data_IF_614011945266
#
_entry.id   IF_614011945266
#
_cell.length_a   1.000
_cell.length_b   1.000
_cell.length_c   1.000
_cell.angle_alpha   90.00
_cell.angle_beta   90.00
_cell.angle_gamma   90.00
#
_symmetry.space_group_name_H-M   'P 1'
#
loop_
_entity.id
_entity.type
_entity.pdbx_description
1 polymer ?
#
# COMPACT_ATOMS: atom_id res chain seq x y z
N UNK A 1 6.66 -8.14 9.28
CA UNK A 1 7.52 -6.26 9.25
C UNK A 1 7.20 -6.50 7.75
N UNK A 2 7.45 -5.16 7.24
CA UNK A 2 7.45 -4.91 5.75
C UNK A 2 8.64 -3.31 6.59
N UNK A 3 9.35 -3.42 5.50
CA UNK A 3 10.97 -2.40 6.02
C UNK A 3 11.18 -1.60 4.38
N UNK A 4 11.14 -0.10 4.54
CA UNK A 4 11.36 0.77 3.75
C UNK A 4 12.65 1.37 3.90
N UNK A 5 13.61 1.31 3.12
CA UNK A 5 15.02 2.03 2.96
C UNK A 5 15.57 2.10 1.66
N UNK A 6 14.97 3.53 1.16
CA UNK A 6 15.33 4.05 -0.33
C UNK A 6 17.05 3.94 -0.17
N UNK A 7 17.83 4.37 0.88
CA UNK A 7 19.29 4.63 0.35
C UNK A 7 19.97 3.72 0.52
N UNK A 8 19.20 2.50 1.08
CA UNK A 8 20.11 0.77 0.93
C UNK A 8 20.82 0.88 2.10
N UNK A 9 20.64 1.52 3.10
CA UNK A 9 21.81 1.70 4.34
C UNK A 9 21.76 1.38 5.39
N UNK A 10 20.35 1.49 6.17
CA UNK A 10 20.02 1.55 7.40
C UNK A 10 19.27 -0.17 7.79
N UNK A 11 18.35 -0.63 6.62
CA UNK A 11 17.96 -1.38 7.56
C UNK A 11 18.37 -2.94 6.17
N UNK A 12 19.47 -2.80 5.37
CA UNK A 12 20.26 -4.13 4.86
C UNK A 12 20.69 -5.14 5.89
N UNK A 13 20.72 -4.99 7.18
CA UNK A 13 21.35 -5.70 7.83
C UNK A 13 20.30 -6.86 8.29
N UNK A 14 19.00 -6.15 8.43
CA UNK A 14 17.65 -7.12 8.87
C UNK A 14 17.64 -8.19 7.29
N UNK A 15 17.34 -7.52 6.48
CA UNK A 15 17.13 -8.83 5.69
C UNK A 15 17.44 -10.85 6.09
N UNK A 16 16.47 -11.45 5.64
CA UNK A 16 16.74 -12.50 6.00
C UNK A 16 16.34 -13.02 7.57
N UNK A 17 15.34 -12.23 8.03
CA UNK A 17 15.00 -12.19 9.56
C UNK A 17 13.16 -12.63 9.54
N UNK A 18 13.22 -13.81 9.50
CA UNK A 18 11.85 -14.09 9.89
C UNK A 18 10.44 -13.26 9.67
N UNK A 19 10.84 -12.36 10.29
CA UNK A 19 9.73 -11.56 10.51
C UNK A 19 9.20 -10.29 9.17
N UNK A 20 9.78 -10.64 8.63
CA UNK A 20 9.69 -10.27 6.80
C UNK A 20 8.83 -10.72 5.97
N UNK A 21 8.10 -10.10 5.71
CA UNK A 21 6.91 -10.00 4.46
C UNK A 21 7.36 -10.69 3.03
N UNK A 22 8.38 -8.91 3.13
CA UNK A 22 9.18 -9.06 1.71
C UNK A 22 10.34 -8.70 2.14
N UNK A 23 11.45 -8.83 1.15
CA UNK A 23 12.74 -8.56 1.36
C UNK A 23 12.92 -7.09 1.56
N UNK A 24 14.09 -5.91 2.45
CA UNK A 24 14.17 -4.92 2.54
C UNK A 24 13.62 -4.00 1.27
N UNK A 25 12.74 -3.21 1.17
CA UNK A 25 12.28 -2.93 0.11
C UNK A 25 12.81 -1.52 -0.29
N UNK A 26 13.80 -1.05 -1.42
CA UNK A 26 14.94 -0.25 -1.75
C UNK A 26 14.23 1.07 -2.58
N UNK A 27 13.39 0.21 -3.92
CA UNK A 27 12.74 0.98 -5.12
C UNK A 27 11.67 1.63 -4.37
N UNK A 28 11.34 2.78 -4.82
CA UNK A 28 10.45 4.04 -4.57
C UNK A 28 9.03 3.48 -5.23
N UNK A 29 8.79 2.52 -6.22
CA UNK A 29 7.57 2.14 -7.11
C UNK A 29 7.34 1.11 -6.04
N UNK A 30 8.03 0.45 -5.99
CA UNK A 30 7.87 -0.99 -4.87
C UNK A 30 7.16 -0.53 -3.27
N UNK A 31 8.25 0.16 -3.01
CA UNK A 31 7.80 0.90 -1.67
C UNK A 31 5.87 1.89 -2.21
N UNK A 32 5.75 2.38 -2.88
CA UNK A 32 4.62 2.69 -3.11
C UNK A 32 3.55 1.37 -3.75
N UNK A 33 3.91 0.38 -3.82
CA UNK A 33 2.96 -0.70 -3.88
C UNK A 33 2.73 -1.68 -2.38
N UNK A 34 4.15 -1.70 -1.84
CA UNK A 34 3.85 -2.25 -0.50
C UNK A 34 2.70 -1.64 0.54
N UNK A 35 2.93 -0.27 0.32
CA UNK A 35 1.72 0.63 1.22
C UNK A 35 0.92 0.79 0.80
N UNK A 36 0.12 0.12 -0.93
CA UNK A 36 -0.78 0.09 -1.20
C UNK A 36 -1.74 -1.23 -0.96
N UNK A 37 -0.61 -2.17 -0.98
CA UNK A 37 -1.05 -3.66 -0.51
C UNK A 37 -1.77 -3.39 1.43
N UNK A 38 -0.88 -3.00 1.61
CA UNK A 38 -1.04 -2.61 3.47
C UNK A 38 -2.53 -1.79 3.43
N UNK A 39 -3.15 -0.90 2.80
CA UNK A 39 -4.27 -0.34 2.67
C UNK A 39 -5.25 -1.20 1.97
N UNK A 40 -5.13 -2.09 1.53
CA UNK A 40 -5.84 -3.55 1.20
C UNK A 40 -6.31 -4.20 1.86
N UNK A 41 -4.96 -4.53 2.59
CA UNK A 41 -5.06 -5.34 3.78
C UNK A 41 -6.49 -5.33 5.03
N UNK A 42 -5.14 -3.81 5.11
CA UNK A 42 -6.28 -3.36 6.37
C UNK A 42 -7.98 -3.29 6.17
N UNK A 43 -8.34 -2.98 4.44
CA UNK A 43 -9.99 -3.15 4.16
C UNK A 43 -10.30 -4.31 4.28
N UNK A 44 -9.74 -5.20 4.04
CA UNK A 44 -10.04 -7.11 4.02
C UNK A 44 -10.41 -7.43 5.25
N UNK A 45 -9.41 -6.76 6.19
CA UNK A 45 -9.34 -6.94 7.94
C UNK A 45 -10.25 -6.47 8.26
N UNK A 46 -10.59 -5.20 8.19
CA UNK A 46 -11.75 -4.46 8.79
C UNK A 46 -13.38 -5.04 8.09
N UNK A 47 -13.46 -5.60 6.84
CA UNK A 47 -14.34 -6.60 6.45
C UNK A 47 -14.91 -7.62 7.21
N UNK A 48 -13.80 -8.26 7.41
CA UNK A 48 -14.08 -10.03 7.87
C UNK A 48 -14.48 -9.21 9.49
N UNK A 49 -13.80 -7.87 10.01
CA UNK A 49 -14.20 -7.78 11.88
C UNK A 49 -15.51 -7.09 11.81
N UNK A 50 -15.93 -6.71 10.73
CA UNK A 50 -17.74 -6.27 10.60
C UNK A 50 -18.77 -7.41 10.13
N UNK A 51 -17.78 -8.26 9.26
CA UNK A 51 -18.62 -9.71 9.38
C UNK A 51 -19.15 -10.53 10.66
N UNK A 52 -18.22 -10.61 11.39
CA UNK A 52 -17.94 -11.65 12.65
C UNK A 52 -18.70 -10.54 13.59
N UNK A 53 -18.74 -9.60 13.96
CA UNK A 53 -18.86 -8.38 15.22
C UNK A 53 -17.74 -8.19 15.82
N UNK A 54 -16.11 -8.45 15.38
CA UNK A 54 -15.14 -7.35 15.83
C UNK A 54 -15.33 -6.03 15.48
N UNK A 55 -14.70 -5.47 16.59
CA UNK A 55 -14.07 -4.09 16.48
C UNK A 55 -12.49 -4.23 15.82
N UNK A 56 -11.63 -5.33 16.23
CA UNK A 56 -10.19 -4.98 16.30
C UNK A 56 -9.61 -5.97 16.16
N UNK A 57 -8.30 -5.96 15.76
CA UNK A 57 -7.50 -7.53 15.55
C UNK A 57 -7.53 -8.43 16.36
N UNK A 58 -7.19 -7.79 17.86
CA UNK A 58 -7.38 -8.52 19.33
C UNK A 58 -8.75 -9.21 19.45
N UNK A 59 -9.34 -8.70 19.22
CA UNK A 59 -11.26 -9.34 19.58
C UNK A 59 -11.24 -10.30 18.26
N UNK A 60 -10.59 -10.12 17.16
CA UNK A 60 -10.68 -11.16 15.94
C UNK A 60 -10.00 -12.49 16.62
N UNK A 61 -8.67 -12.25 16.92
CA UNK A 61 -7.87 -12.91 17.20
C UNK A 61 -8.83 -14.22 18.71
N UNK A 62 -9.02 -13.30 19.83
CA UNK A 62 -9.40 -13.98 20.63
C UNK A 62 -10.62 -14.62 20.42
N UNK A 63 -11.58 -14.54 19.21
CA UNK A 63 -12.65 -15.33 18.43
C UNK A 63 -11.85 -16.30 18.09
N UNK A 64 -11.07 -16.52 17.02
CA UNK A 64 -10.29 -17.31 16.37
C UNK A 64 -9.98 -18.47 17.32
N UNK A 65 -9.16 -17.77 18.42
CA UNK A 65 -7.98 -19.16 19.20
C UNK A 65 -9.81 -20.06 20.17
N UNK A 66 -10.75 -19.15 20.02
CA UNK A 66 -12.06 -20.17 20.61
C UNK A 66 -12.95 -20.62 19.75
N UNK A 67 -12.21 -21.11 17.95
CA UNK A 67 -12.74 -21.95 17.39
C UNK A 67 -13.31 -21.22 16.27
N UNK A 68 -13.64 -19.95 16.06
CA UNK A 68 -14.37 -18.81 15.41
C UNK A 68 -13.71 -20.00 13.72
N UNK A 69 -15.05 -20.40 13.26
CA UNK A 69 -14.94 -20.61 11.25
C UNK A 69 -15.29 -19.70 10.88
N UNK A 70 -14.95 -19.36 9.36
CA UNK A 70 -15.49 -18.44 8.27
C UNK A 70 -15.19 -19.11 7.16
N UNK A 71 -16.61 -19.39 6.20
CA UNK A 71 -16.86 -20.09 5.25
C UNK A 71 -16.54 -21.22 5.45
N UNK A 72 -17.07 -22.08 5.98
CA UNK A 72 -17.11 -23.65 6.95
C UNK A 72 -15.24 -24.11 7.22
N UNK A 73 -14.56 -22.79 7.59
CA UNK A 73 -13.19 -23.22 7.78
C UNK A 73 -12.57 -22.65 8.79
N UNK A 74 -11.39 -23.08 9.54
CA UNK A 74 -11.65 -22.57 11.15
C UNK A 74 -10.48 -21.12 10.74
N UNK A 75 -10.75 -20.20 11.23
CA UNK A 75 -10.00 -18.64 11.29
C UNK A 75 -8.89 -18.90 11.98
N UNK A 76 -7.92 -19.12 11.24
CA UNK A 76 -6.42 -18.39 11.53
C UNK A 76 -6.28 -17.36 12.43
N UNK A 77 -5.39 -17.20 13.55
CA UNK A 77 -5.03 -15.57 14.06
C UNK A 77 -4.24 -14.87 12.81
N UNK A 78 -4.45 -13.48 12.54
CA UNK A 78 -4.22 -12.56 12.00
C UNK A 78 -2.65 -11.45 12.87
N UNK A 79 -1.67 -11.92 12.63
CA UNK A 79 -0.38 -11.42 12.95
C UNK A 79 -0.59 -9.75 13.05
N UNK A 80 -0.29 -8.89 13.83
CA UNK A 80 0.13 -7.57 13.49
C UNK A 80 0.89 -7.10 12.34
N UNK A 81 1.02 -6.29 11.51
CA UNK A 81 1.90 -5.36 10.79
C UNK A 81 2.53 -4.24 10.93
N UNK A 82 3.89 -3.92 11.61
CA UNK A 82 4.81 -3.00 11.30
C UNK A 82 5.45 -2.64 10.38
N UNK A 83 5.17 -1.21 9.58
CA UNK A 83 5.58 -0.78 8.69
C UNK A 83 6.63 0.47 8.86
N UNK A 84 8.01 0.20 8.80
CA UNK A 84 8.98 1.16 8.64
C UNK A 84 9.80 1.82 7.41
N UNK A 85 9.72 2.90 7.40
CA UNK A 85 10.08 3.64 6.59
C UNK A 85 11.27 4.59 6.75
N UNK A 86 12.47 4.42 6.48
CA UNK A 86 13.93 5.29 6.93
C UNK A 86 13.94 6.92 6.62
N UNK A 87 13.56 6.71 5.00
CA UNK A 87 13.18 8.09 4.55
C UNK A 87 12.44 8.37 3.80
N UNK A 88 11.25 9.08 4.41
CA UNK A 88 10.03 9.38 3.91
C UNK A 88 10.15 10.48 2.29
N UNK A 89 11.29 10.82 2.60
CA UNK A 89 11.62 12.37 1.61
C UNK A 89 11.60 12.23 0.46
N UNK A 90 12.89 10.79 0.05
CA UNK A 90 13.10 10.12 -1.29
C UNK A 90 11.97 9.49 -1.50
N UNK A 91 11.29 9.20 -1.18
CA UNK A 91 9.89 8.72 -1.20
C UNK A 91 9.09 9.68 -1.99
N UNK A 92 8.49 11.14 -1.28
CA UNK A 92 8.21 12.16 -2.08
C UNK A 92 8.53 12.53 -2.89
N UNK A 93 9.80 12.75 -3.09
CA UNK A 93 10.16 13.12 -4.52
C UNK A 93 10.23 12.53 -5.71
N UNK A 94 9.43 11.10 -5.65
CA UNK A 94 9.53 9.93 -6.75
C UNK A 94 7.81 10.12 -7.00
N UNK A 95 7.17 9.27 -5.63
CA UNK A 95 6.17 8.44 -5.82
C UNK A 95 4.95 9.51 -4.42
N UNK A 96 5.37 10.46 -4.60
CA UNK A 96 5.03 11.53 -3.13
C UNK A 96 3.23 10.97 -3.41
N UNK A 97 2.83 11.19 -4.15
CA UNK A 97 0.95 11.23 -4.17
C UNK A 97 0.46 9.80 -3.31
N UNK A 98 0.83 8.83 -4.20
CA UNK A 98 0.69 7.35 -3.77
C UNK A 98 0.85 7.09 -2.43
N UNK A 99 1.97 7.50 -2.24
CA UNK A 99 2.68 7.28 -0.65
C UNK A 99 1.90 7.96 0.17
N UNK A 100 1.66 9.45 0.16
CA UNK A 100 0.95 10.93 0.91
C UNK A 100 -0.51 10.07 1.43
N UNK A 101 -1.28 9.10 0.19
CA UNK A 101 -2.66 8.83 -0.18
C UNK A 101 -2.44 7.42 1.13
N UNK A 102 -1.42 7.02 0.86
CA UNK A 102 -1.44 5.53 1.77
C UNK A 102 -1.12 5.77 2.87
N UNK A 103 -0.42 6.27 3.05
CA UNK A 103 0.14 6.57 4.54
C UNK A 103 -0.85 7.65 5.61
N UNK A 104 -1.86 8.45 4.77
CA UNK A 104 -2.84 9.02 5.33
C UNK A 104 -4.05 8.18 5.68
N UNK A 105 -4.21 7.11 4.57
CA UNK A 105 -5.51 6.08 4.78
C UNK A 105 -5.35 5.15 5.55
N UNK A 106 -4.11 4.53 5.81
CA UNK A 106 -3.61 3.82 6.56
C UNK A 106 -3.81 4.59 8.06
N UNK A 107 -2.67 5.48 8.66
CA UNK A 107 -2.90 6.50 9.97
C UNK A 107 -4.43 6.40 9.86
N UNK A 108 -5.46 6.68 9.77
CA UNK A 108 -6.36 7.08 9.71
C UNK A 108 -7.28 5.69 10.11
N UNK A 109 -7.29 4.64 9.53
CA UNK A 109 -8.05 3.37 10.13
C UNK A 109 -7.25 2.59 10.57
N UNK A 110 -5.97 1.67 10.15
CA UNK A 110 -5.20 0.69 10.04
C UNK A 110 -5.02 0.35 11.69
N UNK A 111 -4.77 1.48 12.58
CA UNK A 111 -4.95 0.75 14.55
C UNK A 111 -5.84 -0.44 14.75
N UNK A 112 -7.17 -0.20 14.18
CA UNK A 112 -7.93 -1.56 14.26
C UNK A 112 -7.56 -2.73 13.95
N UNK A 113 -7.25 -2.75 12.25
CA UNK A 113 -6.56 -3.79 11.50
C UNK A 113 -5.35 -4.49 12.09
N UNK A 114 -4.62 -4.19 13.05
CA UNK A 114 -3.39 -4.33 13.74
C UNK A 114 -2.16 -3.97 12.72
N UNK A 115 -2.39 -2.67 11.88
CA UNK A 115 -1.40 -2.27 11.33
C UNK A 115 -0.79 -1.41 11.54
N UNK A 116 0.72 -0.58 11.47
CA UNK A 116 1.22 -0.14 12.52
C UNK A 116 2.14 0.84 11.74
N UNK A 117 2.24 2.58 11.53
CA UNK A 117 3.56 2.95 10.50
C UNK A 117 4.11 3.01 11.87
N UNK A 118 5.62 3.45 11.33
CA UNK A 118 7.03 4.27 11.71
C UNK A 118 7.09 4.74 10.86
N UNK A 119 7.68 6.15 10.59
CA UNK A 119 7.91 6.82 9.19
C UNK A 119 8.69 8.00 9.78
N UNK A 120 10.33 7.96 9.28
CA UNK A 120 11.70 8.64 9.92
C UNK A 120 10.97 9.28 8.93
N UNK A 121 12.24 10.71 8.41
CA UNK A 121 12.74 11.18 7.57
C UNK A 121 13.93 12.15 8.39
N UNK A 122 15.35 12.41 7.55
CA UNK A 122 16.34 13.41 7.73
C UNK A 122 15.96 15.00 7.28
N UNK A 123 14.81 14.59 6.70
CA UNK A 123 14.75 16.28 5.95
C UNK A 123 13.51 17.44 6.29
N UNK A 124 13.32 17.38 7.70
CA UNK A 124 11.85 17.98 7.77
C UNK A 124 11.61 19.01 7.11
N UNK A 125 11.09 19.30 6.30
CA UNK A 125 10.32 20.28 5.12
C UNK A 125 8.91 19.91 5.17
N UNK A 126 8.19 21.09 4.77
CA UNK A 126 6.50 20.92 4.83
C UNK A 126 5.98 20.46 3.42
N UNK A 127 7.01 20.16 2.64
CA UNK A 127 6.80 19.22 1.17
C UNK A 127 6.84 17.73 1.42
N UNK A 128 7.61 17.52 2.96
CA UNK A 128 7.93 15.88 2.88
C UNK A 128 6.56 15.66 4.26
N UNK A 129 6.92 16.99 5.38
CA UNK A 129 6.00 16.42 6.93
C UNK A 129 4.73 17.26 6.47
N UNK A 130 3.97 16.86 5.79
CA UNK A 130 3.07 17.60 4.70
C UNK A 130 1.57 17.36 6.11
N UNK A 131 0.81 18.88 6.04
CA UNK A 131 -0.27 19.09 7.19
C UNK A 131 -1.19 17.54 6.64
N UNK A 132 -1.52 16.49 5.63
CA UNK A 132 -2.13 15.72 5.64
C UNK A 132 -1.69 14.75 6.64
N UNK A 133 -0.03 14.52 6.49
CA UNK A 133 0.37 13.51 7.16
C UNK A 133 0.33 13.93 8.60
N UNK A 134 0.85 15.18 8.97
CA UNK A 134 0.60 15.37 10.50
C UNK A 134 -1.05 15.34 11.33
N UNK A 135 -1.79 15.67 10.04
CA UNK A 135 -3.36 15.51 10.77
C UNK A 135 -3.67 14.08 11.67
N UNK A 136 -3.01 13.36 10.67
CA UNK A 136 -3.23 11.71 10.81
C UNK A 136 -2.02 10.64 11.85
N UNK A 137 -1.08 11.32 11.79
CA UNK A 137 0.49 10.75 12.28
C UNK A 137 0.45 12.20 13.37
N UNK A 138 -0.28 11.70 15.08
CA UNK A 138 -0.43 12.31 15.70
C UNK A 138 0.67 12.27 17.22
N UNK A 139 1.30 11.06 16.81
CA UNK A 139 2.12 10.72 17.68
C UNK A 139 3.82 11.51 16.79
N UNK A 140 4.36 12.30 17.70
CA UNK A 140 5.10 12.34 16.80
C UNK A 140 6.54 12.97 17.61
N UNK A 141 7.97 12.41 17.11
CA UNK A 141 9.24 12.76 17.86
C UNK A 141 10.10 13.57 17.04
N UNK A 142 10.48 14.11 17.64
CA UNK A 142 11.98 14.98 17.16
C UNK A 142 13.38 14.96 17.73
N UNK A 143 14.49 14.27 17.23
CA UNK A 143 16.21 14.56 17.76
C UNK A 143 16.09 16.08 17.39
N UNK A 144 17.56 16.27 17.73
CA UNK A 144 18.13 17.28 17.55
C UNK A 144 17.84 17.55 16.33
N UNK A 145 17.49 18.80 15.76
CA UNK A 145 17.70 19.45 14.42
C UNK A 145 18.30 20.73 14.40
N UNK A 146 18.72 21.17 13.06
CA UNK A 146 19.65 22.78 12.73
C UNK A 146 18.94 23.66 13.49
N UNK A 147 17.58 24.25 13.57
CA UNK A 147 16.84 25.01 13.42
C UNK A 147 15.12 24.89 14.18
N UNK A 148 15.45 26.11 14.94
CA UNK A 148 13.35 25.98 15.12
C UNK A 148 12.37 25.92 14.72
N UNK A 149 12.55 26.50 13.21
CA UNK A 149 11.57 26.24 12.17
C UNK A 149 11.54 24.72 11.88
N UNK A 150 12.60 23.95 11.62
CA UNK A 150 12.52 22.46 11.16
C UNK A 150 11.70 21.61 12.86
N UNK A 151 12.34 22.41 13.71
CA UNK A 151 11.26 22.07 15.32
C UNK A 151 9.75 22.27 14.79
N UNK A 152 9.31 22.88 14.05
CA UNK A 152 7.73 23.40 14.18
C UNK A 152 7.53 22.50 13.45
N UNK A 153 8.21 22.22 12.06
CA UNK A 153 7.59 21.18 10.89
C UNK A 153 6.94 20.02 11.64
N UNK A 154 8.45 19.77 12.45
CA UNK A 154 8.27 18.26 13.10
C UNK A 154 6.49 18.17 14.41
N UNK A 155 7.15 19.65 15.55
CA UNK A 155 6.12 19.19 16.85
C UNK A 155 5.06 20.23 16.53
N UNK A 156 5.21 21.31 15.82
CA UNK A 156 4.06 22.30 15.78
C UNK A 156 4.57 23.46 16.73
N UNK A 157 5.68 23.06 17.39
CA UNK A 157 6.42 24.31 18.41
C UNK A 157 8.23 23.99 18.54
N UNK A 158 8.87 25.02 18.67
CA UNK A 158 9.94 25.06 18.54
C UNK A 158 10.83 24.07 20.23
N UNK A 159 11.89 24.12 19.82
CA UNK A 159 12.60 23.19 21.32
C UNK A 159 13.66 22.21 20.52
N UNK A 160 13.57 21.18 19.95
CA UNK A 160 14.05 20.30 19.45
C UNK A 160 15.23 20.84 18.98
N UNK A 161 15.61 22.16 18.61
CA UNK A 161 16.88 22.82 18.08
C UNK A 161 17.69 22.91 19.35
N UNK A 162 17.60 22.79 20.78
CA UNK A 162 17.98 22.82 21.80
C UNK A 162 18.13 21.76 22.43
N UNK A 163 17.84 20.57 21.75
CA UNK A 163 18.65 19.21 22.11
C UNK A 163 20.13 18.92 22.28
N UNK A 164 20.62 18.15 22.55
CA UNK A 164 21.65 17.50 22.99
C UNK A 164 22.16 16.75 21.83
N UNK A 165 21.49 15.79 21.38
CA UNK A 165 22.09 14.95 20.36
C UNK A 165 22.48 13.43 21.14
N UNK A 166 22.72 12.50 20.82
CA UNK A 166 22.99 11.59 21.50
C UNK A 166 21.85 10.72 21.79
N UNK A 167 20.73 10.71 21.21
CA UNK A 167 19.50 10.03 21.54
C UNK A 167 18.58 11.30 22.49
N UNK A 168 18.95 12.53 23.16
CA UNK A 168 18.00 13.67 23.48
C UNK A 168 17.09 13.69 22.69
N UNK A 169 15.44 13.60 23.14
CA UNK A 169 14.73 13.94 21.90
C UNK A 169 13.47 14.62 22.60
N UNK A 170 12.61 14.88 21.55
CA UNK A 170 11.14 15.52 22.12
C UNK A 170 10.05 14.40 21.96
N UNK A 171 8.93 14.23 22.58
CA UNK A 171 7.35 13.00 22.39
C UNK A 171 7.04 14.30 22.49
N UNK A 172 5.87 14.41 21.19
CA UNK A 172 4.59 15.06 21.29
C UNK A 172 3.66 13.86 20.60
N UNK A 173 2.79 14.45 22.06
CA UNK A 173 1.53 13.49 22.09
C UNK A 173 0.09 14.66 22.20
N UNK A 174 -0.84 13.76 20.87
CA UNK A 174 -1.99 14.91 21.59
C UNK A 174 -2.80 15.10 23.16
N UNK A 175 -2.40 13.82 24.04
CA UNK A 175 -2.84 13.87 25.14
C UNK A 175 -1.69 15.15 26.08
N UNK A 176 -0.50 14.88 25.67
CA UNK A 176 0.34 16.05 26.19
C UNK A 176 0.05 17.74 26.07
N UNK A 177 -0.33 18.21 27.23
CA UNK A 177 0.04 19.87 26.97
C UNK A 177 1.46 20.38 25.98
N UNK A 178 2.14 19.66 26.31
CA UNK A 178 3.11 19.90 25.79
C UNK A 178 4.54 19.10 25.25
N UNK A 179 5.66 18.91 24.75
CA UNK A 179 6.54 18.00 24.08
C UNK A 179 6.91 17.98 25.22
N UNK A 180 6.85 16.06 25.49
CA UNK A 180 8.12 15.49 26.87
C UNK A 180 9.31 15.02 26.12
N UNK A 181 10.13 15.87 27.09
CA UNK A 181 12.25 15.42 26.29
C UNK A 181 12.27 13.78 27.42
N UNK A 182 12.78 13.29 26.51
CA UNK A 182 13.36 11.89 26.70
C UNK A 182 14.79 11.59 26.50
N UNK A 183 15.35 10.85 27.10
CA UNK A 183 16.50 10.09 26.83
C UNK A 183 16.56 8.86 26.23
N UNK A 184 16.73 8.48 24.86
CA UNK A 184 17.11 7.13 24.07
C UNK A 184 18.10 6.71 24.95
N UNK A 185 18.24 5.37 24.51
CA UNK A 185 19.51 4.63 25.03
C UNK A 185 20.13 4.61 23.82
N UNK A 186 21.43 4.78 23.99
CA UNK A 186 22.55 3.71 22.93
C UNK A 186 21.99 2.67 22.43
N UNK A 187 22.41 2.19 21.50
CA UNK A 187 22.27 0.92 20.67
C UNK A 187 23.56 0.85 19.65
N UNK A 188 24.28 -0.44 19.91
CA UNK A 188 25.63 -0.35 19.43
C UNK A 188 25.28 -1.54 17.93
N UNK A 189 25.91 -1.41 16.60
CA UNK A 189 25.86 -2.00 15.78
C UNK A 189 26.10 -3.57 15.99
N UNK A 190 26.94 -4.04 16.83
CA UNK A 190 27.78 -5.09 17.65
C UNK A 190 26.19 -6.12 18.08
N UNK A 191 25.57 -5.29 18.94
CA UNK A 191 24.36 -5.40 19.66
C UNK A 191 23.39 -5.68 18.57
N UNK A 192 22.82 -4.62 17.18
CA UNK A 192 21.84 -4.70 16.30
C UNK A 192 22.26 -6.35 15.54
N UNK A 193 23.20 -6.33 15.42
CA UNK A 193 23.84 -7.81 14.82
C UNK A 193 23.61 -8.94 15.68
N UNK A 194 24.48 -9.04 16.87
CA UNK A 194 23.39 -10.40 17.75
C UNK A 194 22.28 -10.24 17.43
N UNK A 195 21.16 -9.25 17.35
CA UNK A 195 19.91 -9.48 17.61
C UNK A 195 18.90 -9.82 16.43
N UNK A 196 20.02 -9.40 15.47
CA UNK A 196 19.20 -9.89 13.85
C UNK A 196 19.72 -11.67 13.62
N UNK A 197 21.09 -11.84 13.94
CA UNK A 197 21.47 -13.20 13.75
C UNK A 197 20.74 -14.31 15.15
N UNK A 198 20.24 -13.56 15.65
CA UNK A 198 19.84 -14.67 16.88
C UNK A 198 18.09 -14.65 16.61
N UNK A 199 17.86 -13.78 15.65
CA UNK A 199 16.63 -14.03 15.06
C UNK A 199 16.10 -14.86 13.83
N UNK A 200 17.62 -14.55 12.62
CA UNK A 200 17.75 -15.73 11.82
C UNK A 200 17.71 -16.70 12.26
N UNK A 201 18.25 -17.21 13.66
CA UNK A 201 18.63 -18.83 13.65
C UNK A 201 17.17 -19.16 14.35
N UNK A 202 15.96 -18.33 14.66
CA UNK A 202 14.77 -19.24 14.81
C UNK A 202 14.13 -19.50 13.47
N UNK A 203 14.23 -19.11 12.36
CA UNK A 203 13.69 -19.45 10.42
C UNK A 203 14.09 -18.57 9.68
N UNK A 204 13.90 -19.08 8.07
CA UNK A 204 13.92 -18.35 6.99
C UNK A 204 12.43 -17.32 7.10
N UNK A 205 12.51 -16.07 6.35
CA UNK A 205 11.15 -15.61 6.26
C UNK A 205 11.05 -16.12 4.80
N UNK A 206 9.27 -16.16 5.34
CA UNK A 206 8.41 -16.80 4.28
C UNK A 206 8.10 -14.94 3.21
N UNK A 207 8.82 -15.08 2.19
CA UNK A 207 8.48 -14.05 1.37
C UNK A 207 7.35 -13.79 0.33
N UNK A 208 6.37 -12.61 0.31
CA UNK A 208 5.04 -12.72 -0.13
C UNK A 208 5.61 -11.23 -1.47
N UNK A 209 6.25 -11.93 -2.31
CA UNK A 209 6.54 -10.99 -3.34
C UNK A 209 5.20 -10.43 -4.58
N UNK A 210 4.40 -10.93 -4.25
CA UNK A 210 3.83 -10.33 -5.24
C UNK A 210 2.57 -9.01 -4.12
N UNK A 211 3.49 -8.60 -3.38
CA UNK A 211 2.83 -7.37 -2.56
C UNK A 211 3.33 -6.22 -3.25
N UNK A 212 5.11 -6.48 -3.88
CA UNK A 212 5.74 -5.59 -4.44
C UNK A 212 5.01 -5.37 -6.02
N UNK A 213 4.24 -6.10 -6.49
CA UNK A 213 3.33 -5.86 -7.60
C UNK A 213 2.19 -5.31 -7.26
N UNK A 214 1.60 -5.21 -6.35
CA UNK A 214 0.39 -4.75 -6.40
C UNK A 214 0.46 -3.05 -7.06
N UNK A 215 -1.36 -3.02 -7.70
CA UNK A 215 -1.27 -1.78 -8.45
C UNK A 215 -1.55 -0.62 -7.30
N UNK A 216 -0.73 0.44 -7.60
CA UNK A 216 -0.83 2.31 -7.24
C UNK A 216 -2.66 2.36 -6.81
N UNK A 217 -2.55 2.49 -5.40
CA UNK A 217 -4.07 2.87 -5.25
C UNK A 217 -4.09 4.63 -5.53
N UNK A 218 -4.35 5.54 -6.16
CA UNK A 218 -4.73 7.11 -6.58
C UNK A 218 -5.74 7.65 -5.92
N UNK A 219 -5.63 8.89 -5.55
CA UNK A 219 -6.89 9.93 -5.60
C UNK A 219 -8.03 10.03 -6.38
N UNK A 220 -9.06 9.33 -6.64
CA UNK A 220 -9.75 9.14 -7.91
C UNK A 220 -10.22 7.73 -8.05
N UNK A 221 -9.64 6.41 -7.78
CA UNK A 221 -9.90 5.03 -7.90
C UNK A 221 -10.37 4.77 -6.95
N UNK A 222 -12.62 4.80 -6.87
CA UNK A 222 -13.23 4.06 -6.10
C UNK A 222 -12.87 2.75 -5.90
N UNK A 223 -12.65 2.59 -4.56
CA UNK A 223 -12.16 1.15 -4.21
C UNK A 223 -12.99 0.35 -4.64
N UNK A 224 -12.31 -1.04 -5.21
CA UNK A 224 -13.12 -1.91 -6.21
C UNK A 224 -13.91 -2.04 -4.60
N UNK A 225 -15.54 -2.74 -4.74
CA UNK A 225 -16.39 -3.47 -4.07
C UNK A 225 -15.51 -4.56 -4.04
N UNK A 226 -15.89 -4.84 -2.74
CA UNK A 226 -14.50 -6.66 -2.40
C UNK A 226 -15.18 -7.46 -2.65
N UNK A 227 -14.79 -8.08 -4.15
CA UNK A 227 -15.12 -9.39 -4.58
C UNK A 227 -13.61 -9.25 -4.71
N UNK A 228 -13.32 -10.28 -4.20
CA UNK A 228 -11.96 -11.35 -4.66
C UNK A 228 -11.58 -11.34 -5.75
N UNK A 229 -9.89 -10.94 -6.19
CA UNK A 229 -9.84 -11.65 -7.49
C UNK A 229 -8.32 -10.92 -7.41
N UNK A 230 -7.10 -12.16 -7.10
CA UNK A 230 -6.51 -11.22 -7.33
C UNK A 230 -5.87 -11.40 -9.25
N UNK A 231 -5.97 -10.41 -9.52
CA UNK A 231 -5.77 -10.18 -11.21
C UNK A 231 -4.15 -10.00 -11.27
N UNK A 232 -3.42 -10.45 -11.09
CA UNK A 232 -1.61 -10.52 -11.93
C UNK A 232 -1.99 -11.39 -13.39
N UNK A 233 -2.46 -10.66 -14.33
CA UNK A 233 -2.41 -11.70 -15.65
C UNK A 233 -3.62 -10.65 -16.45
N UNK A 234 -3.27 -10.66 -17.23
CA UNK A 234 -3.83 -9.61 -18.79
C UNK A 234 -5.64 -9.95 -18.69
N UNK A 235 -6.19 -9.65 -18.09
CA UNK A 235 -7.72 -10.09 -18.19
C UNK A 235 -8.68 -9.47 -16.68
N UNK A 236 -9.26 -7.84 -17.33
CA UNK A 236 -9.88 -7.37 -16.39
C UNK A 236 -11.28 -8.39 -16.85
N UNK A 237 -11.65 -8.72 -15.76
CA UNK A 237 -13.25 -9.69 -15.86
C UNK A 237 -14.20 -8.83 -16.76
N UNK A 238 -14.55 -7.69 -16.81
CA UNK A 238 -15.44 -7.18 -17.62
C UNK A 238 -14.88 -7.04 -19.39
N UNK A 239 -13.72 -7.63 -19.66
CA UNK A 239 -12.71 -6.99 -21.15
C UNK A 239 -13.92 -8.13 -22.49
N UNK A 240 -14.46 -9.13 -21.88
CA UNK A 240 -15.21 -10.24 -22.78
C UNK A 240 -16.22 -9.52 -22.98
N UNK A 241 -17.37 -8.25 -21.82
CA UNK A 241 -18.46 -7.91 -21.98
C UNK A 241 -18.63 -6.50 -22.83
N UNK A 242 -17.16 -5.97 -22.52
CA UNK A 242 -16.96 -4.61 -23.12
C UNK A 242 -16.65 -5.20 -24.74
N UNK A 243 -15.94 -6.42 -25.03
CA UNK A 243 -15.59 -6.91 -26.61
C UNK A 243 -16.94 -6.63 -27.04
N UNK A 244 -18.39 -7.26 -26.76
CA UNK A 244 -19.39 -7.37 -27.14
C UNK A 244 -20.66 -5.82 -27.36
N UNK A 245 -19.57 -5.22 -26.08
CA UNK A 245 -20.56 -4.07 -26.56
C UNK A 245 -19.53 -2.78 -27.72
N UNK A 246 -18.29 -3.33 -28.11
CA UNK A 246 -17.33 -2.51 -28.70
C UNK A 246 -18.04 -3.12 -29.97
N UNK A 247 -18.08 -4.50 -30.15
CA UNK A 247 -18.16 -5.15 -31.46
C UNK A 247 -19.57 -5.26 -31.54
N UNK A 248 -20.35 -5.00 -31.12
CA UNK A 248 -22.20 -4.79 -31.61
C UNK A 248 -22.31 -3.37 -31.99
N UNK A 249 -21.38 -2.42 -31.08
CA UNK A 249 -21.69 -1.27 -31.35
C UNK A 249 -20.71 -0.41 -32.65
N UNK A 250 -19.77 -1.13 -33.24
CA UNK A 250 -19.38 -0.81 -34.47
C UNK A 250 -18.12 -0.13 -33.91
N UNK A 251 -18.02 0.54 -32.99
CA UNK A 251 -16.59 1.43 -32.29
C UNK A 251 -16.67 1.37 -31.14
N UNK A 252 -14.59 1.58 -31.03
CA UNK A 252 -13.98 1.43 -29.92
C UNK A 252 -14.27 2.50 -29.38
N UNK A 253 -15.20 2.75 -28.44
CA UNK A 253 -15.28 4.20 -27.36
C UNK A 253 -15.02 4.26 -25.70
N UNK A 254 -14.33 4.80 -25.72
CA UNK A 254 -13.72 5.06 -24.00
C UNK A 254 -15.49 5.37 -23.45
N UNK A 255 -15.80 6.14 -24.06
CA UNK A 255 -16.89 7.24 -22.78
C UNK A 255 -18.28 6.08 -23.49
N UNK A 256 -18.27 5.20 -24.09
CA UNK A 256 -18.92 4.30 -24.31
C UNK A 256 -19.09 3.02 -23.39
N UNK A 257 -18.26 2.43 -23.28
CA UNK A 257 -18.10 1.35 -22.28
C UNK A 257 -18.27 1.89 -20.78
N UNK A 258 -17.64 3.52 -20.62
CA UNK A 258 -17.81 3.44 -18.96
C UNK A 258 -19.14 3.73 -19.09
N UNK A 259 -20.16 4.16 -19.77
CA UNK A 259 -20.98 4.30 -19.64
C UNK A 259 -21.95 2.83 -19.46
N UNK A 260 -21.95 2.40 -20.85
CA UNK A 260 -22.83 0.99 -20.37
C UNK A 260 -22.23 0.51 -19.47
N UNK A 261 -20.88 0.12 -19.01
CA UNK A 261 -20.51 -1.13 -17.99
C UNK A 261 -20.31 -0.66 -16.39
N UNK A 262 -20.65 0.74 -16.27
CA UNK A 262 -21.07 1.39 -15.02
C UNK A 262 -18.98 1.28 -14.28
N UNK A 263 -18.61 1.57 -15.41
CA UNK A 263 -16.76 1.70 -14.44
C UNK A 263 -16.05 3.28 -14.64
N UNK A 264 -15.05 3.53 -13.93
CA UNK A 264 -14.58 4.64 -14.05
C UNK A 264 -13.78 5.39 -15.03
N UNK A 265 -13.62 5.95 -15.64
CA UNK A 265 -12.45 6.41 -17.08
C UNK A 265 -11.65 5.70 -17.82
N UNK A 266 -10.68 5.71 -16.35
CA UNK A 266 -8.84 4.99 -15.84
C UNK A 266 -9.41 3.41 -16.27
N UNK A 267 -10.54 2.94 -15.50
CA UNK A 267 -10.59 1.52 -15.81
C UNK A 267 -11.46 1.24 -17.41
N UNK A 268 -11.92 1.66 -17.85
CA UNK A 268 -12.66 2.01 -19.22
C UNK A 268 -11.39 1.69 -19.87
N UNK A 269 -10.56 2.86 -20.07
CA UNK A 269 -9.09 2.81 -20.43
C UNK A 269 -8.36 1.75 -20.63
N UNK A 270 -8.16 1.35 -19.71
CA UNK A 270 -7.80 -0.12 -19.65
C UNK A 270 -8.04 -1.48 -20.44
N UNK A 271 -9.82 -1.23 -20.14
CA UNK A 271 -10.32 -2.55 -20.71
C UNK A 271 -9.83 -2.44 -22.27
N UNK A 272 -9.96 -1.08 -22.55
CA UNK A 272 -10.24 -0.53 -24.62
C UNK A 272 -8.20 -1.06 -24.49
N UNK A 273 -7.32 -0.87 -24.09
CA UNK A 273 -6.08 -1.37 -24.10
C UNK A 273 -5.85 -2.94 -24.49
N UNK A 274 -6.84 -3.62 -23.57
CA UNK A 274 -6.92 -5.31 -23.17
C UNK A 274 -7.32 -5.52 -24.94
N UNK A 275 -8.45 -4.90 -25.04
CA UNK A 275 -9.21 -5.28 -26.74
C UNK A 275 -7.69 -4.71 -27.60
N UNK A 276 -7.15 -3.90 -27.32
CA UNK A 276 -5.98 -4.18 -28.59
C UNK A 276 -4.75 -5.00 -28.57
N UNK A 277 -4.63 -5.52 -27.85
CA UNK A 277 -3.60 -6.26 -27.17
C UNK A 277 -4.54 -7.99 -27.90
N UNK A 278 -5.65 -8.10 -27.71
CA UNK A 278 -6.26 -8.72 -28.22
C UNK A 278 -6.66 -8.66 -29.73
N UNK A 279 -6.54 -8.00 -30.33
CA UNK A 279 -6.59 -7.46 -31.24
C UNK A 279 -7.62 -7.49 -31.86
N UNK A 280 -9.01 -6.73 -30.91
CA UNK A 280 -10.25 -6.74 -30.83
C UNK A 280 -10.29 -5.58 -31.57
N UNK A 281 -9.43 -4.32 -31.31
CA UNK A 281 -9.60 -2.88 -31.70
C UNK A 281 -8.63 -2.47 -31.92
N UNK A 282 -8.10 -1.37 -32.83
CA UNK A 282 -7.18 -0.65 -33.27
C UNK A 282 -6.71 -0.10 -32.49
N UNK A 283 -5.05 1.03 -32.53
CA UNK A 283 -4.82 1.49 -31.72
C UNK A 283 -5.21 2.87 -31.97
N UNK A 284 -4.62 3.92 -30.74
CA UNK A 284 -5.79 5.14 -30.23
C UNK A 284 -5.68 5.91 -31.60
N UNK A 285 -6.65 6.82 -31.83
CA UNK A 285 -6.93 7.67 -33.22
C UNK A 285 -7.08 8.86 -32.37
N UNK A 286 -6.50 9.76 -31.84
CA UNK A 286 -6.44 11.24 -30.89
C UNK A 286 -7.72 11.00 -30.14
N UNK A 287 -8.74 11.53 -30.28
CA UNK A 287 -9.86 11.84 -29.71
C UNK A 287 -10.96 11.43 -30.25
N UNK A 288 -10.53 10.34 -31.70
CA UNK A 288 -11.60 9.39 -32.24
C UNK A 288 -11.65 7.71 -31.65
N UNK A 289 -13.25 7.33 -31.78
CA UNK A 289 -13.31 6.07 -31.53
C UNK A 289 -12.43 5.41 -31.89
N UNK A 290 -12.11 4.56 -31.07
CA UNK A 290 -10.83 3.29 -32.08
C UNK A 290 -11.55 2.62 -33.19
N UNK A 291 -11.28 1.81 -34.14
CA UNK A 291 -11.72 0.87 -35.05
C UNK A 291 -12.04 0.04 -34.64
N UNK A 292 -13.23 -0.97 -34.76
CA UNK A 292 -13.27 -2.30 -34.81
C UNK A 292 -12.42 -3.10 -35.72
N UNK A 293 -11.88 -4.00 -35.52
CA UNK A 293 -10.90 -5.12 -36.14
C UNK A 293 -11.69 -6.53 -36.43
N UNK A 294 -12.70 -6.73 -35.89
CA UNK A 294 -13.49 -7.99 -35.71
C UNK A 294 -14.71 -7.89 -36.26
N UNK A 295 -15.14 -9.22 -36.39
CA UNK A 295 -16.44 -8.84 -36.57
C UNK A 295 -17.41 -10.44 -35.69
N UNK A 296 -18.93 -10.15 -35.05
CA UNK A 296 -19.16 -11.22 -34.23
C UNK A 296 -18.87 -12.20 -34.14
N UNK A 297 -18.91 -13.02 -35.63
CA UNK A 297 -18.32 -14.77 -35.45
C UNK A 297 -16.92 -14.63 -34.86
N UNK A 298 -16.08 -13.79 -35.29
CA UNK A 298 -14.78 -13.88 -34.94
C UNK A 298 -14.49 -13.34 -33.79
N UNK A 299 -15.17 -12.80 -32.93
CA UNK A 299 -14.55 -13.08 -31.70
C UNK A 299 -15.61 -13.85 -30.47
N UNK A 300 -16.41 -14.44 -30.84
CA UNK A 300 -16.89 -15.85 -30.52
C UNK A 300 -15.61 -17.16 -30.72
N UNK A 301 -15.00 -17.04 -31.79
CA UNK A 301 -14.07 -17.78 -32.07
C UNK A 301 -12.70 -17.49 -30.97
N UNK A 302 -11.92 -16.45 -30.48
CA UNK A 302 -10.97 -15.74 -30.10
C UNK A 302 -11.63 -15.99 -28.44
N UNK A 303 -12.93 -15.58 -27.99
CA UNK A 303 -13.15 -16.65 -27.20
C UNK A 303 -12.95 -17.94 -26.70
N UNK A 304 -13.51 -18.82 -27.20
CA UNK A 304 -13.00 -20.34 -27.86
C UNK A 304 -12.10 -20.43 -27.80
N UNK A 305 -11.02 -19.69 -27.70
CA UNK A 305 -9.49 -20.33 -27.82
C UNK A 305 -8.85 -19.88 -26.87
N UNK A 306 -9.26 -18.62 -26.45
CA UNK A 306 -8.67 -18.44 -25.00
C UNK A 306 -9.21 -18.96 -23.87
N UNK A 307 -10.67 -19.81 -23.54
CA UNK A 307 -11.03 -20.63 -22.57
C UNK A 307 -10.39 -21.85 -23.35
N UNK A 308 -9.69 -22.24 -23.78
CA UNK A 308 -8.85 -23.20 -24.29
C UNK A 308 -7.38 -23.19 -23.43
N UNK A 309 -7.22 -22.03 -23.58
CA UNK A 309 -5.76 -22.34 -22.91
C UNK A 309 -5.54 -22.15 -21.77
N UNK A 310 -6.48 -21.64 -21.13
CA UNK A 310 -6.64 -21.47 -19.32
C UNK A 310 -6.85 -22.56 -18.61
N UNK A 311 -6.94 -24.13 -19.42
CA UNK A 311 -7.31 -25.18 -18.46
C UNK A 311 -5.96 -25.81 -18.69
#
# INVERSE_FOLDING_TARGET
>A
MIMIDPKRVEFTPYNGIPHLYVPVVTEAREAASALSWAVAEMERRLKVFSGIGARNIGQYNAKAQKGLEINDAPAAEMPYIVIIIDELADLMMNVGKEVEFSISRLAQLARAAGIHLIVATQRPSTNVVTGLIKANITNRIAFNVASGIDSRVILDTPGAENLIGLGDLLLYKPELAKPQRIQGCFVSEDEISAVVEKLKSQGEPEYHNDILKTNLITLGDSMPDGSGGTASGSDDPLVWDAAEIVVSSGMGSTSNLQRRLSVGYSRAGRIMDLLEEKGIVGPPNGSKPREVLVDPMELETIKAFEANDSQ
#
